data_IF_547397893980
#
_entry.id   IF_547397893980
#
_cell.length_a   1.000
_cell.length_b   1.000
_cell.length_c   1.000
_cell.angle_alpha   90.00
_cell.angle_beta   90.00
_cell.angle_gamma   90.00
#
_symmetry.space_group_name_H-M   'P 1'
#
loop_
_entity.id
_entity.type
_entity.pdbx_description
1 polymer ?
#
# COMPACT_ATOMS: atom_id res chain seq x y z
N UNK A 1 -11.81 -1.87 2.95
CA UNK A 1 -11.07 -1.91 1.86
C UNK A 1 -10.31 -2.86 1.53
N UNK A 2 -10.09 -3.14 0.82
CA UNK A 2 -9.90 -4.52 -0.33
C UNK A 2 -8.34 -4.18 -1.16
N UNK A 3 -7.73 -5.01 -1.71
CA UNK A 3 -6.55 -4.88 -2.55
C UNK A 3 -6.89 -3.94 -3.93
N UNK A 4 -7.79 -3.93 -4.33
CA UNK A 4 -8.23 -2.99 -5.42
C UNK A 4 -8.25 -1.38 -5.22
N UNK A 5 -8.68 -1.09 -3.81
CA UNK A 5 -8.94 0.44 -3.41
C UNK A 5 -7.55 0.86 -3.10
N UNK A 6 -6.70 0.90 -4.49
CA UNK A 6 -5.10 1.48 -4.54
C UNK A 6 -5.58 2.69 -3.85
N UNK A 7 -6.52 3.81 -4.46
CA UNK A 7 -6.41 5.02 -3.96
C UNK A 7 -6.69 5.41 -1.80
N UNK A 8 -7.54 4.60 -1.93
CA UNK A 8 -7.97 4.56 -0.50
C UNK A 8 -6.74 4.03 0.68
N UNK A 9 -6.03 2.89 0.17
CA UNK A 9 -4.81 2.06 0.60
C UNK A 9 -4.02 3.50 0.65
N UNK A 10 -3.42 4.23 -0.08
CA UNK A 10 -2.35 5.06 -0.32
C UNK A 10 -2.66 6.23 0.49
N UNK A 11 -4.08 6.93 0.26
CA UNK A 11 -3.84 7.45 1.25
C UNK A 11 -3.86 7.50 3.10
N UNK A 12 -4.17 6.49 3.29
CA UNK A 12 -3.70 5.73 5.33
C UNK A 12 -2.30 5.28 5.02
N UNK A 13 -1.62 4.93 3.52
CA UNK A 13 -0.46 4.62 3.87
C UNK A 13 0.29 5.96 4.24
N UNK A 14 -0.01 7.39 3.44
CA UNK A 14 0.63 8.63 3.98
C UNK A 14 0.29 8.99 5.40
N UNK A 15 -0.72 9.49 5.48
CA UNK A 15 -1.27 9.29 7.05
C UNK A 15 -0.34 8.47 8.12
N UNK A 16 -0.96 7.25 8.01
CA UNK A 16 -0.14 5.94 8.81
C UNK A 16 1.21 6.26 9.14
N UNK A 17 2.57 6.04 7.90
CA UNK A 17 3.46 5.76 7.83
C UNK A 17 4.22 7.08 6.84
N UNK A 18 4.25 8.58 7.53
CA UNK A 18 5.02 9.47 6.92
C UNK A 18 6.34 9.35 6.55
N UNK A 19 7.10 8.52 7.15
CA UNK A 19 8.31 8.15 7.19
C UNK A 19 8.92 7.62 6.27
N UNK A 20 8.14 6.44 5.83
CA UNK A 20 8.39 5.49 4.62
C UNK A 20 8.46 6.19 3.59
N UNK A 21 9.94 5.45 2.96
CA UNK A 21 9.90 6.42 1.60
C UNK A 21 9.47 5.00 0.29
N UNK A 22 8.38 5.84 -0.34
CA UNK A 22 7.85 4.32 -1.31
C UNK A 22 9.05 3.73 -2.31
N UNK A 23 9.59 5.07 -2.92
CA UNK A 23 10.66 4.74 -3.54
C UNK A 23 11.94 3.47 -3.21
N UNK A 24 11.84 2.93 -2.17
CA UNK A 24 13.04 2.45 -1.48
C UNK A 24 12.03 1.24 -0.79
N UNK A 25 10.52 0.98 -0.38
CA UNK A 25 10.13 0.04 0.58
C UNK A 25 9.95 -1.21 -0.14
N UNK A 26 10.36 -2.71 0.05
CA UNK A 26 9.82 -3.73 -0.32
C UNK A 26 8.98 -4.04 -0.32
N UNK A 27 8.36 -5.14 -1.40
CA UNK A 27 7.15 -5.49 -1.61
C UNK A 27 6.13 -6.08 -0.57
N UNK A 28 7.18 -7.11 -0.11
CA UNK A 28 7.40 -7.57 1.36
C UNK A 28 6.96 -7.00 2.82
N UNK A 29 7.07 -5.69 2.75
CA UNK A 29 7.15 -4.75 3.66
C UNK A 29 5.95 -4.21 3.22
N UNK A 30 5.58 -3.81 2.46
CA UNK A 30 4.70 -2.99 1.83
C UNK A 30 3.38 -3.68 1.87
N UNK A 31 3.52 -5.19 1.61
CA UNK A 31 2.15 -5.62 2.01
C UNK A 31 1.85 -5.70 3.25
N UNK A 32 2.81 -5.95 4.15
CA UNK A 32 2.80 -6.25 5.46
C UNK A 32 2.05 -4.51 5.93
N UNK A 33 2.40 -3.51 5.94
CA UNK A 33 1.93 -2.48 5.72
C UNK A 33 0.25 -2.41 5.55
N UNK A 34 -0.28 -2.78 4.29
CA UNK A 34 -1.28 -2.58 3.59
C UNK A 34 -2.36 -3.67 4.61
N UNK A 35 -1.50 -4.41 4.98
CA UNK A 35 -2.51 -5.66 5.93
C UNK A 35 -2.91 -5.55 6.91
N UNK A 36 -1.45 -4.71 7.90
CA UNK A 36 -2.24 -4.23 9.20
C UNK A 36 -3.17 -2.81 9.19
N UNK A 37 -3.65 -2.52 7.77
CA UNK A 37 -4.61 -1.24 8.45
C UNK A 37 -5.76 -2.13 8.54
N UNK A 38 -6.25 -1.04 9.75
CA UNK A 38 -7.09 -1.64 10.90
C UNK A 38 -8.89 -1.31 9.35
N UNK A 39 -8.66 -1.07 8.28
CA UNK A 39 -9.83 -1.02 7.76
C UNK A 39 -9.85 -2.01 6.44
N UNK A 40 -8.39 -2.81 6.56
CA UNK A 40 -8.23 -3.91 5.35
C UNK A 40 -8.89 -4.88 5.94
N UNK A 41 -9.66 -5.58 4.51
CA UNK A 41 -10.44 -6.88 5.04
C UNK A 41 -10.07 -8.02 3.95
N UNK A 42 -8.99 -8.00 3.37
CA UNK A 42 -9.08 -8.83 2.21
C UNK A 42 -8.06 -9.96 2.02
N UNK A 43 -8.09 -11.06 1.52
CA UNK A 43 -7.14 -12.26 1.82
C UNK A 43 -5.77 -11.87 1.37
N UNK A 44 -4.70 -12.10 1.92
CA UNK A 44 -3.17 -12.17 1.82
C UNK A 44 -3.48 -12.97 0.39
N UNK A 45 -3.53 -13.97 -0.05
CA UNK A 45 -3.34 -14.57 -1.30
C UNK A 45 -4.72 -13.89 -2.46
N UNK A 46 -5.08 -13.03 -2.32
CA UNK A 46 -5.59 -11.92 -3.42
C UNK A 46 -4.31 -11.22 -4.12
N UNK A 47 -3.33 -10.92 -3.09
CA UNK A 47 -2.54 -9.73 -3.26
C UNK A 47 -1.03 -10.53 -4.40
N UNK A 48 -1.25 -9.93 -5.38
CA UNK A 48 0.27 -10.08 -6.51
C UNK A 48 1.11 -9.06 -6.49
N UNK A 49 1.93 -9.20 -7.03
CA UNK A 49 3.48 -8.13 -7.79
C UNK A 49 2.40 -6.81 -8.08
N UNK A 50 1.63 -7.11 -9.25
CA UNK A 50 1.46 -5.71 -9.67
C UNK A 50 -0.14 -4.98 -8.51
N UNK A 51 -0.64 -5.36 -8.32
CA UNK A 51 -1.46 -4.89 -6.92
C UNK A 51 -0.12 -4.03 -6.63
N UNK A 52 1.03 -4.59 -5.66
CA UNK A 52 1.74 -3.60 -4.85
C UNK A 52 2.64 -3.23 -6.15
N UNK A 53 3.13 -2.69 -6.85
CA UNK A 53 3.04 -1.93 -7.79
C UNK A 53 2.25 -1.02 -8.23
N UNK A 54 1.16 -1.33 -8.45
CA UNK A 54 -0.07 -0.19 -8.40
C UNK A 54 -0.10 0.99 -7.40
N UNK A 55 0.02 0.20 -5.95
CA UNK A 55 -0.26 1.01 -4.55
C UNK A 55 1.64 1.52 -4.46
N UNK A 56 2.46 1.01 -4.72
CA UNK A 56 3.56 1.63 -4.58
C UNK A 56 4.03 3.00 -5.67
N UNK A 57 3.21 2.32 -6.80
CA UNK A 57 3.61 3.95 -7.90
C UNK A 57 2.67 4.93 -7.70
N UNK A 58 1.36 4.80 -7.07
CA UNK A 58 0.10 6.03 -6.98
C UNK A 58 0.85 6.34 -5.78
N UNK A 59 1.14 5.97 -4.69
CA UNK A 59 2.17 6.51 -3.26
C UNK A 59 3.26 7.61 -3.52
N UNK A 60 4.12 6.86 -4.78
CA UNK A 60 5.12 8.16 -5.45
C UNK A 60 4.71 8.58 -5.88
N UNK A 61 3.74 9.10 -6.73
CA UNK A 61 3.33 10.16 -7.51
C UNK A 61 2.64 10.82 -6.51
N UNK A 62 1.80 10.76 -5.23
CA UNK A 62 1.12 11.07 -4.50
C UNK A 62 2.54 12.64 -3.63
N UNK A 63 3.41 11.56 -3.52
CA UNK A 63 4.44 12.16 -2.76
C UNK A 63 5.69 12.98 -3.32
N UNK A 64 5.39 13.24 -4.72
CA UNK A 64 6.17 14.05 -5.96
C UNK A 64 5.62 15.55 -5.72
#
# INVERSE_FOLDING_TARGET
MKWIDTYEIVDLLIDKHPEVDPKKILFTDLRSLISNLEEFDDELEKCNERILEAVQALWIEEED
#
